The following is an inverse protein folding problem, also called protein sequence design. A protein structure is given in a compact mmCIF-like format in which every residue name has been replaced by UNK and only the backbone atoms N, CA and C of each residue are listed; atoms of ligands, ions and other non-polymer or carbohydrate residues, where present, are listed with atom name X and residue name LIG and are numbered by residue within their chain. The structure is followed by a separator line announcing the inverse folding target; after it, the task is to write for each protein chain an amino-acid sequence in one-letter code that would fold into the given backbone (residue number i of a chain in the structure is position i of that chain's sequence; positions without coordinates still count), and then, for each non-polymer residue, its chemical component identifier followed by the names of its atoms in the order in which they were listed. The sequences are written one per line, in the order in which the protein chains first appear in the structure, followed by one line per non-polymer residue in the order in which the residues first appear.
data_IF_401774190823
#
_entry.id   IF_401774190823
#
_cell.length_a   1.000
_cell.length_b   1.000
_cell.length_c   1.000
_cell.angle_alpha   90.00
_cell.angle_beta   90.00
_cell.angle_gamma   90.00
#
_symmetry.space_group_name_H-M   'P 1'
#
loop_
_entity.id
_entity.type
_entity.pdbx_description
1 polymer ?
#
# COMPACT_ATOMS: atom_id res chain seq x y z
N UNK A 1 34.29 -20.04 -10.68
CA UNK A 1 34.49 -18.61 -11.56
C UNK A 1 34.77 -19.09 -12.83
N UNK A 2 33.54 -18.55 -14.25
CA UNK A 2 33.72 -18.69 -15.22
C UNK A 2 33.66 -17.72 -16.22
N UNK A 3 35.04 -16.70 -16.35
CA UNK A 3 35.66 -15.81 -16.98
C UNK A 3 35.01 -16.31 -19.07
N UNK A 4 34.93 -14.68 -18.91
CA UNK A 4 34.97 -14.11 -20.46
C UNK A 4 34.25 -14.07 -21.87
N UNK A 5 33.18 -13.23 -21.86
CA UNK A 5 33.14 -12.19 -23.23
C UNK A 5 33.29 -10.90 -22.76
N UNK A 6 34.58 -10.52 -22.95
CA UNK A 6 34.54 -8.82 -23.40
C UNK A 6 34.25 -8.46 -24.89
N UNK A 7 33.26 -7.67 -25.19
CA UNK A 7 33.50 -6.88 -26.33
C UNK A 7 33.24 -5.46 -25.92
N UNK A 8 34.54 -4.95 -25.62
CA UNK A 8 34.67 -3.46 -26.08
C UNK A 8 34.72 -3.27 -27.51
N UNK A 9 34.06 -2.08 -28.08
CA UNK A 9 34.97 -1.20 -28.86
C UNK A 9 33.65 -0.02 -29.84
N UNK A 10 34.15 1.08 -29.58
CA UNK A 10 34.54 2.26 -29.94
C UNK A 10 33.12 2.81 -30.70
N UNK A 11 32.90 3.99 -30.81
CA UNK A 11 33.22 5.24 -31.52
C UNK A 11 32.47 6.26 -31.06
N UNK A 12 33.05 7.60 -30.40
CA UNK A 12 32.38 8.71 -30.36
C UNK A 12 31.62 9.35 -31.18
N UNK A 13 30.69 10.19 -31.83
CA UNK A 13 30.85 11.56 -32.40
C UNK A 13 30.21 12.47 -31.27
N UNK A 14 30.82 13.49 -31.06
CA UNK A 14 30.77 14.94 -30.93
C UNK A 14 29.77 15.61 -31.54
N UNK A 15 28.62 15.80 -30.49
CA UNK A 15 27.40 17.48 -31.54
C UNK A 15 27.61 17.95 -30.34
N UNK A 16 28.15 19.16 -31.03
CA UNK A 16 27.68 20.43 -30.09
C UNK A 16 26.78 21.24 -29.84
N UNK A 17 26.01 21.57 -28.91
CA UNK A 17 25.07 22.63 -29.14
C UNK A 17 24.15 23.10 -29.94
N UNK A 18 22.58 22.99 -29.07
CA UNK A 18 21.68 23.67 -30.05
C UNK A 18 20.41 23.02 -28.63
N UNK A 19 20.52 24.38 -27.59
CA UNK A 19 19.37 24.50 -27.14
C UNK A 19 17.72 24.46 -28.15
N UNK A 20 17.13 23.44 -28.48
CA UNK A 20 15.91 23.40 -28.94
C UNK A 20 14.93 22.89 -27.94
N UNK A 21 14.01 24.18 -27.14
CA UNK A 21 12.49 23.79 -26.83
C UNK A 21 11.88 23.20 -27.57
N UNK A 22 11.63 22.24 -27.94
CA UNK A 22 10.42 21.76 -29.02
C UNK A 22 9.59 20.53 -28.81
N UNK A 23 8.78 20.19 -27.74
CA UNK A 23 8.08 18.92 -27.38
C UNK A 23 6.72 18.92 -27.94
N UNK A 24 7.13 18.85 -29.79
CA UNK A 24 6.26 18.45 -30.65
C UNK A 24 6.21 16.92 -30.45
N UNK A 25 5.39 16.65 -29.44
CA UNK A 25 5.23 14.91 -29.20
C UNK A 25 4.03 14.79 -30.62
N UNK A 26 4.93 14.89 -31.97
CA UNK A 26 3.73 14.17 -33.01
C UNK A 26 2.74 12.95 -32.76
N UNK A 27 2.30 12.59 -32.32
CA UNK A 27 1.54 11.61 -32.21
C UNK A 27 1.07 11.04 -33.59
N UNK A 28 1.51 9.48 -33.99
CA UNK A 28 1.07 8.81 -35.30
C UNK A 28 -0.17 9.17 -35.09
N UNK A 29 -1.06 8.39 -36.05
CA UNK A 29 -2.22 7.78 -36.02
C UNK A 29 -2.48 6.56 -35.86
N UNK A 30 -1.36 5.53 -36.29
CA UNK A 30 -1.25 4.34 -35.31
C UNK A 30 -1.59 4.33 -33.73
N UNK A 31 -0.25 5.32 -33.39
CA UNK A 31 -0.48 5.58 -31.89
C UNK A 31 -1.77 5.60 -31.55
N UNK A 32 -2.05 7.08 -31.75
CA UNK A 32 -3.67 7.44 -31.51
C UNK A 32 -4.81 5.77 -31.43
N UNK A 33 -4.40 5.04 -32.54
CA UNK A 33 -5.04 3.98 -32.43
C UNK A 33 -5.02 3.19 -31.25
N UNK A 34 -3.81 2.53 -30.92
CA UNK A 34 -3.27 1.68 -30.30
C UNK A 34 -4.07 2.18 -28.99
N UNK A 35 -3.62 3.35 -28.74
CA UNK A 35 -3.95 4.24 -26.85
C UNK A 35 -5.42 4.37 -26.85
N UNK A 36 -6.22 4.46 -28.13
CA UNK A 36 -7.68 4.36 -28.13
C UNK A 36 -8.45 2.73 -27.89
N UNK A 37 -7.62 1.64 -28.92
CA UNK A 37 -8.09 0.51 -28.47
C UNK A 37 -7.84 0.28 -26.78
N UNK A 38 -6.28 0.24 -26.35
CA UNK A 38 -5.95 0.37 -24.91
C UNK A 38 -7.20 0.66 -23.84
N UNK A 39 -7.52 1.95 -23.81
CA UNK A 39 -8.21 2.87 -23.21
C UNK A 39 -9.81 2.32 -23.32
N UNK A 40 -10.07 1.67 -24.15
CA UNK A 40 -11.84 0.72 -24.54
C UNK A 40 -11.33 -0.96 -23.98
N UNK A 41 -9.92 -1.58 -24.11
CA UNK A 41 -10.03 -2.55 -22.99
C UNK A 41 -10.00 -2.51 -21.34
N UNK A 42 -9.29 -1.21 -21.17
CA UNK A 42 -9.03 -1.21 -19.68
C UNK A 42 -10.45 -0.29 -19.16
N UNK A 43 -11.42 -0.18 -19.92
CA UNK A 43 -12.81 0.45 -19.32
C UNK A 43 -13.02 1.98 -19.20
N UNK A 44 -11.38 2.68 -19.66
CA UNK A 44 -11.39 4.02 -19.46
C UNK A 44 -12.80 4.86 -19.93
N UNK A 45 -13.22 4.68 -21.22
CA UNK A 45 -14.19 5.24 -22.26
C UNK A 45 -15.74 4.93 -21.83
N UNK A 46 -16.23 5.63 -21.82
CA UNK A 46 -17.93 5.87 -21.15
C UNK A 46 -18.80 5.58 -22.59
N UNK A 47 -19.57 5.42 -22.99
CA UNK A 47 -20.47 4.89 -23.66
C UNK A 47 -22.11 5.85 -23.36
N UNK A 48 -22.48 6.38 -24.21
CA UNK A 48 -23.51 7.26 -24.19
C UNK A 48 -23.85 8.79 -23.05
N UNK A 49 -24.87 9.56 -22.73
CA UNK A 49 -24.75 10.65 -22.53
C UNK A 49 -24.83 11.19 -21.05
N UNK A 50 -24.74 9.66 -20.02
CA UNK A 50 -24.91 9.72 -18.44
C UNK A 50 -24.24 9.40 -17.68
N UNK A 51 -22.68 8.92 -18.33
CA UNK A 51 -21.64 8.62 -17.28
C UNK A 51 -20.24 10.20 -17.57
N UNK A 52 -20.62 10.61 -17.03
CA UNK A 52 -19.56 11.90 -16.83
C UNK A 52 -19.44 12.29 -15.12
N UNK A 53 -18.57 12.42 -14.87
CA UNK A 53 -16.90 11.76 -15.03
C UNK A 53 -17.08 9.76 -15.73
N UNK A 54 -16.25 9.78 -16.42
CA UNK A 54 -15.83 7.83 -16.35
C UNK A 54 -15.55 7.90 -15.58
N UNK A 55 -15.91 6.87 -14.85
CA UNK A 55 -15.68 5.68 -13.67
C UNK A 55 -14.21 5.52 -13.50
N UNK A 56 -13.74 5.55 -12.73
CA UNK A 56 -12.26 5.34 -12.70
C UNK A 56 -12.51 3.70 -12.16
N UNK A 57 -12.21 3.41 -13.13
CA UNK A 57 -11.58 1.71 -12.51
C UNK A 57 -10.65 1.65 -11.33
N UNK A 58 -10.97 1.50 -10.33
CA UNK A 58 -9.91 1.12 -9.37
C UNK A 58 -9.14 0.04 -8.98
N UNK A 59 -8.23 0.17 -9.94
CA UNK A 59 -7.07 -1.30 -10.04
C UNK A 59 -6.69 -2.04 -9.00
N UNK A 60 -6.80 -1.58 -7.69
CA UNK A 60 -6.21 -1.60 -6.45
C UNK A 60 -7.74 -2.09 -5.44
N UNK A 61 -8.33 -3.12 -5.11
CA UNK A 61 -8.86 -3.58 -3.81
C UNK A 61 -8.56 -4.87 -2.94
N UNK A 62 -8.09 -4.50 -1.99
CA UNK A 62 -7.83 -5.76 -1.16
C UNK A 62 -8.24 -6.97 -0.97
N UNK A 63 -8.15 -7.98 -1.14
CA UNK A 63 -9.21 -8.68 -1.16
C UNK A 63 -9.71 -8.94 0.87
N UNK A 64 -10.89 -9.43 1.01
CA UNK A 64 -11.32 -9.54 2.39
C UNK A 64 -10.60 -10.13 3.22
N UNK A 65 -9.91 -10.98 3.04
CA UNK A 65 -8.98 -11.75 3.66
C UNK A 65 -7.76 -11.16 4.44
N UNK A 66 -7.17 -10.79 3.35
CA UNK A 66 -5.77 -9.12 3.57
C UNK A 66 -6.58 -8.37 4.42
N UNK A 67 -7.39 -7.85 3.98
CA UNK A 67 -8.06 -6.42 5.23
C UNK A 67 -8.22 -7.12 6.56
N UNK A 68 -8.73 -8.33 6.77
CA UNK A 68 -8.40 -9.24 7.72
C UNK A 68 -7.41 -9.23 8.57
N UNK A 69 -6.49 -9.55 7.66
CA UNK A 69 -5.14 -9.84 7.96
C UNK A 69 -4.08 -8.63 8.69
N UNK A 70 -4.70 -7.52 7.68
CA UNK A 70 -4.07 -6.60 7.90
C UNK A 70 -4.97 -5.40 9.70
N UNK A 71 -6.06 -6.01 9.85
CA UNK A 71 -5.92 -5.52 10.73
C UNK A 71 -6.41 -6.03 12.20
N UNK A 72 -6.21 -7.66 11.99
CA UNK A 72 -5.64 -7.91 13.22
C UNK A 72 -4.17 -7.89 13.65
N UNK A 73 -3.16 -7.45 12.78
CA UNK A 73 -2.10 -7.32 12.81
C UNK A 73 -1.79 -5.61 13.71
N UNK A 74 -2.75 -4.45 12.81
CA UNK A 74 -2.78 -3.50 13.92
C UNK A 74 -3.32 -3.56 15.20
N UNK A 75 -4.12 -4.52 15.33
CA UNK A 75 -4.75 -4.37 16.69
C UNK A 75 -3.63 -5.11 17.57
N UNK A 76 -2.72 -6.26 17.21
CA UNK A 76 -1.69 -6.52 17.54
C UNK A 76 -0.18 -5.89 18.16
N UNK A 77 -0.29 -4.83 17.10
CA UNK A 77 1.07 -3.70 17.32
C UNK A 77 0.27 -2.66 18.22
N UNK A 78 -1.12 -2.36 18.76
CA UNK A 78 -1.58 -1.33 19.50
C UNK A 78 -2.11 -0.37 18.58
N UNK A 79 -1.88 -0.17 17.34
CA UNK A 79 -2.16 1.10 16.35
C UNK A 79 -3.36 1.50 15.96
N UNK A 80 -4.75 0.67 16.50
CA UNK A 80 -5.77 1.10 16.47
C UNK A 80 -6.03 2.33 18.05
N UNK A 81 -6.67 3.24 17.51
CA UNK A 81 -7.36 4.24 18.38
C UNK A 81 -8.56 3.36 18.84
N UNK A 82 -8.78 3.58 20.71
CA UNK A 82 -9.97 2.60 20.60
C UNK A 82 -10.96 4.34 20.90
N UNK A 83 -11.85 4.63 20.59
CA UNK A 83 -12.88 6.15 20.59
C UNK A 83 -12.63 7.17 20.24
N UNK A 84 -12.92 8.18 20.80
CA UNK A 84 -12.93 9.85 20.13
C UNK A 84 -11.49 10.53 20.69
N UNK A 85 -11.04 10.48 21.38
CA UNK A 85 -10.04 10.91 22.09
C UNK A 85 -8.69 11.10 21.85
N UNK A 86 -8.26 9.87 21.36
CA UNK A 86 -6.82 9.65 20.74
C UNK A 86 -6.25 9.52 19.67
N UNK A 87 -6.24 10.57 18.82
CA UNK A 87 -5.53 11.10 17.73
C UNK A 87 -4.40 12.28 18.03
N UNK A 88 -3.41 11.69 17.28
CA UNK A 88 -3.34 10.50 16.41
C UNK A 88 -2.84 9.43 17.61
N UNK A 89 -2.83 8.22 16.96
CA UNK A 89 -3.08 6.55 18.15
C UNK A 89 -1.70 6.96 18.21
N UNK A 90 -1.60 6.67 19.47
CA UNK A 90 0.06 6.55 20.32
C UNK A 90 0.44 5.00 20.50
N UNK A 91 1.56 4.56 19.73
CA UNK A 91 1.45 2.95 20.09
C UNK A 91 1.36 2.40 20.90
N UNK A 92 0.93 1.52 21.65
CA UNK A 92 0.43 0.66 23.27
C UNK A 92 1.35 1.16 23.51
N UNK A 93 2.51 1.12 24.90
CA UNK A 93 3.94 0.55 24.99
C UNK A 93 3.82 -0.98 25.21
N UNK A 94 4.97 -1.31 24.81
CA UNK A 94 5.18 -2.84 24.87
C UNK A 94 5.01 -3.13 26.38
N UNK A 95 4.01 -4.44 26.50
CA UNK A 95 4.04 -5.38 27.94
C UNK A 95 4.85 -6.38 27.85
N UNK A 96 6.08 -6.16 28.71
CA UNK A 96 6.87 -7.22 29.43
C UNK A 96 6.06 -8.45 29.08
N UNK A 97 4.56 -8.75 29.56
CA UNK A 97 4.37 -10.15 29.19
C UNK A 97 3.30 -10.01 28.34
N UNK A 98 2.94 -11.25 28.28
CA UNK A 98 2.06 -11.77 26.69
C UNK A 98 0.61 -12.15 27.87
N UNK A 99 -0.08 -12.34 26.76
CA UNK A 99 -1.67 -12.52 27.16
C UNK A 99 -1.49 -13.83 28.03
N UNK A 100 -0.72 -14.67 27.84
CA UNK A 100 -0.84 -16.16 28.82
C UNK A 100 -0.22 -15.95 29.69
N UNK A 101 0.42 -14.91 29.57
CA UNK A 101 1.47 -14.94 31.35
C UNK A 101 0.20 -13.77 32.17
N UNK A 102 -0.30 -13.02 31.49
CA UNK A 102 -1.42 -11.96 32.25
C UNK A 102 -2.92 -13.04 32.79
N UNK A 103 -3.24 -14.04 31.82
CA UNK A 103 -3.94 -14.73 32.08
C UNK A 103 -3.78 -16.17 33.15
N UNK A 104 -2.34 -16.36 33.34
CA UNK A 104 -2.13 -16.78 34.85
C UNK A 104 -1.85 -16.61 35.89
N UNK A 105 -1.54 -15.48 35.84
CA UNK A 105 -1.38 -13.88 37.17
C UNK A 105 -2.75 -13.89 37.62
N UNK A 106 -3.58 -13.49 36.42
CA UNK A 106 -5.43 -13.50 37.01
C UNK A 106 -5.67 -14.46 37.86
N UNK A 107 -5.70 -15.67 36.94
CA UNK A 107 -5.88 -17.15 37.62
C UNK A 107 -5.27 -17.66 39.16
N UNK A 108 -4.14 -17.20 39.83
CA UNK A 108 -3.43 -17.08 40.82
C UNK A 108 -4.17 -16.37 41.22
N UNK A 109 -3.85 -14.72 41.11
CA UNK A 109 -4.71 -13.98 42.13
C UNK A 109 -5.82 -14.31 42.15
N UNK A 110 -7.27 -14.92 41.49
CA UNK A 110 -8.03 -15.82 41.90
C UNK A 110 -8.46 -16.77 42.62
N UNK A 111 -7.19 -17.54 42.59
CA UNK A 111 -6.78 -18.66 43.51
C UNK A 111 -6.17 -18.24 44.89
N UNK A 112 -5.82 -17.11 45.34
CA UNK A 112 -5.05 -16.75 46.17
C UNK A 112 -6.13 -16.02 47.28
N UNK A 113 -7.26 -15.74 47.26
CA UNK A 113 -8.63 -15.03 47.22
C UNK A 113 -8.91 -14.26 47.54
N UNK A 114 -8.02 -13.35 47.20
CA UNK A 114 -7.81 -11.62 46.95
C UNK A 114 -8.80 -11.11 46.33
N UNK A 115 -10.37 -11.35 46.39
CA UNK A 115 -11.73 -11.45 45.37
C UNK A 115 -12.36 -9.55 45.50
N UNK A 116 -11.62 -9.29 46.88
CA UNK A 116 -12.15 -8.05 47.42
C UNK A 116 -11.34 -6.89 46.53
N UNK A 117 -10.18 -6.38 46.04
CA UNK A 117 -9.49 -5.17 45.45
C UNK A 117 -9.76 -4.75 44.14
N UNK A 118 -11.00 -5.60 43.98
CA UNK A 118 -11.28 -5.19 42.25
C UNK A 118 -12.89 -4.31 42.18
N UNK A 119 -12.60 -3.24 43.00
CA UNK A 119 -13.75 -2.33 42.89
C UNK A 119 -13.03 -0.64 42.77
N UNK A 120 -12.65 0.03 41.93
CA UNK A 120 -12.43 1.27 42.12
C UNK A 120 -12.47 1.34 40.55
#
# INVERSE_FOLDING_TARGET
MKTVATTLIISAAMFAGAAQAEQTTTVTRAQVVAELQQARESGQLTRGELNYPPAIVSSESKSRDQVLAELAAARAAGELSQGELDYPPVAAAESTKTRAQVVNELHEYLASGNVDQIEA
#
